data_IF_724560266082
#
_entry.id   IF_724560266082
#
_cell.length_a   1.000
_cell.length_b   1.000
_cell.length_c   1.000
_cell.angle_alpha   90.00
_cell.angle_beta   90.00
_cell.angle_gamma   90.00
#
_symmetry.space_group_name_H-M   'P 1'
#
loop_
_entity.id
_entity.type
_entity.pdbx_description
1 polymer ?
#
# COMPACT_ATOMS: atom_id res chain seq x y z
N UNK A 1 -2.52 13.65 -10.71
CA UNK A 1 -2.25 12.43 -11.08
C UNK A 1 -1.18 11.34 -9.49
N UNK A 2 -2.51 10.69 -9.20
CA UNK A 2 -1.40 9.39 -8.34
C UNK A 2 -0.84 8.53 -8.33
N UNK A 3 0.54 7.68 -8.34
CA UNK A 3 0.93 7.02 -8.96
C UNK A 3 1.74 6.46 -7.75
N UNK A 4 1.88 4.52 -7.49
CA UNK A 4 2.60 4.00 -6.54
C UNK A 4 4.04 4.08 -6.58
N UNK A 5 4.31 4.66 -5.26
CA UNK A 5 5.95 4.99 -5.28
C UNK A 5 6.88 3.94 -5.98
N UNK A 6 6.31 2.90 -5.52
CA UNK A 6 7.16 1.37 -6.01
C UNK A 6 7.76 1.31 -7.36
N UNK A 7 7.00 1.85 -8.30
CA UNK A 7 7.13 2.28 -9.39
C UNK A 7 7.69 3.54 -10.11
N UNK A 8 7.91 4.31 -9.23
CA UNK A 8 8.78 5.04 -9.38
C UNK A 8 10.46 5.15 -8.62
N UNK A 9 10.32 4.12 -8.46
CA UNK A 9 11.89 3.12 -8.02
C UNK A 9 11.94 3.82 -6.44
N UNK A 10 11.10 3.81 -5.63
CA UNK A 10 10.80 3.88 -3.80
C UNK A 10 11.14 2.48 -3.60
N UNK A 11 11.66 2.25 -2.35
CA UNK A 11 11.42 0.78 -1.95
C UNK A 11 10.71 0.46 -1.15
N UNK A 12 9.95 1.16 -1.08
CA UNK A 12 8.50 0.68 -0.74
C UNK A 12 7.50 -0.67 -0.56
N UNK A 13 8.03 -1.58 -1.37
CA UNK A 13 7.51 -2.83 -1.41
C UNK A 13 7.82 -3.90 -0.08
N UNK A 14 6.89 -4.90 0.15
CA UNK A 14 6.96 -5.17 1.32
C UNK A 14 8.41 -5.79 1.56
N UNK A 15 9.12 -6.69 0.17
CA UNK A 15 10.19 -7.47 0.26
C UNK A 15 11.77 -6.20 0.78
N UNK A 16 11.28 -5.14 0.84
CA UNK A 16 12.77 -3.81 0.43
C UNK A 16 13.05 -3.54 -0.66
N UNK A 17 12.56 -4.22 -1.81
CA UNK A 17 13.22 -4.33 -2.87
C UNK A 17 12.40 -3.48 -3.64
N UNK A 18 12.35 -2.57 -4.92
CA UNK A 18 11.82 -2.02 -5.82
C UNK A 18 10.88 -2.74 -7.13
N UNK A 19 10.27 -1.80 -7.17
CA UNK A 19 9.56 -2.80 -8.65
C UNK A 19 10.25 -2.13 -10.17
N UNK A 20 10.26 -2.72 -11.20
CA UNK A 20 11.21 -1.63 -12.55
C UNK A 20 10.66 -0.01 -12.40
N UNK A 21 11.78 0.26 -12.22
CA UNK A 21 11.48 1.69 -12.29
C UNK A 21 11.01 2.48 -13.71
N UNK A 22 9.66 2.56 -13.36
CA UNK A 22 8.59 2.93 -14.71
C UNK A 22 8.81 4.64 -15.10
N UNK A 23 8.97 5.41 -14.34
CA UNK A 23 9.15 6.57 -14.62
C UNK A 23 9.41 7.57 -13.32
N UNK A 24 10.67 8.05 -13.59
CA UNK A 24 10.64 9.48 -12.59
C UNK A 24 9.56 10.41 -11.50
N UNK A 25 9.88 10.68 -10.31
CA UNK A 25 8.70 11.56 -9.80
C UNK A 25 9.20 12.95 -10.53
N UNK A 26 10.40 13.11 -10.93
CA UNK A 26 10.41 14.70 -11.47
C UNK A 26 9.75 14.88 -12.88
N UNK A 27 10.11 13.29 -14.29
CA UNK A 27 9.44 13.97 -15.00
C UNK A 27 7.95 14.08 -15.59
N UNK A 28 7.18 13.53 -14.51
CA UNK A 28 5.56 14.13 -14.62
C UNK A 28 5.16 14.83 -13.39
N UNK A 29 4.26 15.71 -13.20
CA UNK A 29 3.51 16.13 -12.34
C UNK A 29 2.80 15.04 -11.36
N UNK A 30 3.17 13.83 -11.07
CA UNK A 30 2.79 12.94 -10.74
C UNK A 30 3.19 13.00 -8.92
N UNK A 31 2.07 12.82 -8.50
CA UNK A 31 2.50 12.43 -6.41
C UNK A 31 2.41 11.21 -6.77
N UNK A 32 3.65 11.22 -5.75
CA UNK A 32 3.99 9.09 -5.64
C UNK A 32 3.50 8.65 -4.32
N UNK A 33 2.86 7.73 -4.05
CA UNK A 33 2.48 7.73 -2.80
C UNK A 33 2.54 5.67 -2.64
N UNK A 34 2.79 5.72 -1.54
CA UNK A 34 2.62 3.92 -0.81
C UNK A 34 1.84 4.09 0.59
N UNK A 35 0.48 3.43 0.23
CA UNK A 35 -0.43 3.10 0.90
C UNK A 35 -0.35 2.54 2.50
N UNK A 36 0.58 1.45 2.10
CA UNK A 36 0.56 0.69 3.09
C UNK A 36 1.70 1.39 4.35
N UNK A 37 3.06 2.08 4.19
CA UNK A 37 4.11 2.66 4.49
C UNK A 37 3.33 4.36 5.70
N UNK A 38 2.61 4.50 4.47
CA UNK A 38 1.60 5.94 4.89
C UNK A 38 0.63 5.17 5.80
N UNK A 39 0.27 4.19 5.83
CA UNK A 39 -0.85 3.57 6.68
C UNK A 39 -0.33 3.16 8.06
N UNK A 40 1.36 3.21 8.13
CA UNK A 40 2.14 2.37 9.06
C UNK A 40 2.95 1.20 9.31
N UNK A 41 2.99 0.67 8.12
CA UNK A 41 3.94 -0.70 8.21
C UNK A 41 5.29 -0.46 7.67
N UNK A 42 5.74 -1.21 8.39
CA UNK A 42 7.40 -0.97 8.31
C UNK A 42 7.88 -1.46 6.45
N UNK A 43 9.19 -1.23 6.48
CA UNK A 43 10.01 -2.26 5.39
C UNK A 43 10.86 -3.04 5.96
N UNK A 44 11.52 -3.82 5.65
CA UNK A 44 10.38 -4.72 5.29
C UNK A 44 9.40 -5.47 6.00
N UNK A 45 8.19 -6.10 5.28
CA UNK A 45 7.16 -6.11 5.80
C UNK A 45 6.62 -7.84 5.42
N UNK A 46 5.61 -8.55 6.31
CA UNK A 46 5.06 -9.61 5.50
C UNK A 46 4.12 -9.16 4.74
N UNK A 47 3.96 -10.39 3.60
CA UNK A 47 3.39 -9.88 2.33
C UNK A 47 1.94 -10.43 3.32
N UNK A 48 0.46 -9.58 2.65
CA UNK A 48 -0.81 -9.71 3.07
C UNK A 48 -1.97 -9.59 1.85
N UNK A 49 -2.86 -10.43 2.64
CA UNK A 49 -3.79 -10.79 1.22
C UNK A 49 -5.34 -10.46 1.75
N UNK A 50 -6.19 -9.69 1.13
CA UNK A 50 -7.36 -9.86 1.93
C UNK A 50 -8.24 -11.00 2.37
N UNK A 51 -8.74 -11.32 2.86
CA UNK A 51 -9.43 -12.49 3.35
C UNK A 51 -11.15 -11.92 3.91
N UNK A 52 -11.85 -13.00 3.23
CA UNK A 52 -13.38 -12.30 3.20
C UNK A 52 -14.04 -11.65 2.27
N UNK A 53 -13.27 -11.13 1.00
CA UNK A 53 -14.04 -10.44 0.29
C UNK A 53 -13.15 -9.28 -0.98
N UNK A 54 -13.55 -8.75 -0.75
CA UNK A 54 -12.61 -7.32 -1.48
C UNK A 54 -12.56 -6.41 -1.00
N UNK A 55 -11.49 -5.29 -1.38
CA UNK A 55 -11.27 -3.49 -1.04
C UNK A 55 -12.62 -2.83 -0.66
N UNK A 56 -13.75 -3.31 -1.33
CA UNK A 56 -15.13 -2.53 -0.46
C UNK A 56 -15.86 -3.44 0.45
N UNK A 57 -15.37 -4.50 0.29
CA UNK A 57 -15.64 -5.51 1.92
C UNK A 57 -14.56 -4.86 3.02
N UNK A 58 -13.48 -4.96 2.57
CA UNK A 58 -12.65 -4.18 3.75
C UNK A 58 -13.31 -2.81 4.40
N UNK A 59 -12.95 -2.03 2.91
CA UNK A 59 -13.94 -0.22 4.00
C UNK A 59 -15.02 -0.79 4.36
N UNK A 60 -16.14 -1.41 4.35
CA UNK A 60 -17.43 -1.88 4.93
C UNK A 60 -17.50 -2.56 6.19
N UNK A 61 -16.03 -3.49 6.29
CA UNK A 61 -16.27 -3.98 7.66
C UNK A 61 -16.05 -5.68 7.72
N UNK A 62 -16.57 -6.39 6.42
CA UNK A 62 -17.23 -7.17 6.17
C UNK A 62 -16.11 -8.57 6.25
N UNK A 63 -14.76 -7.62 5.40
CA UNK A 63 -13.42 -8.37 5.07
C UNK A 63 -12.30 -7.87 5.66
N UNK A 64 -11.16 -7.91 6.13
CA UNK A 64 -9.81 -8.28 6.58
C UNK A 64 -8.37 -8.15 5.57
N UNK A 65 -7.79 -7.97 5.89
CA UNK A 65 -6.34 -8.04 5.19
C UNK A 65 -5.78 -8.55 6.54
N UNK A 66 -5.49 -9.46 6.02
CA UNK A 66 -3.79 -10.69 6.70
C UNK A 66 -2.83 -10.85 6.52
N UNK A 67 -1.73 -10.90 6.95
CA UNK A 67 -0.56 -11.39 6.25
C UNK A 67 -0.31 -12.82 6.15
N UNK A 68 0.53 -13.19 5.62
CA UNK A 68 1.21 -14.48 5.69
C UNK A 68 1.08 -15.51 7.09
N UNK A 69 1.39 -14.67 7.81
CA UNK A 69 1.70 -15.21 9.64
C UNK A 69 0.49 -15.31 10.45
N UNK A 70 -0.66 -14.59 9.68
CA UNK A 70 -1.94 -14.51 10.44
C UNK A 70 -2.22 -13.32 11.16
N UNK A 71 -1.28 -12.25 11.24
CA UNK A 71 -1.53 -10.79 11.78
C UNK A 71 -2.19 -10.36 10.88
N UNK A 72 -3.69 -9.65 11.32
CA UNK A 72 -4.54 -8.59 11.23
C UNK A 72 -3.72 -7.76 10.45
N UNK A 73 -3.52 -6.59 9.11
CA UNK A 73 -3.12 -5.49 9.15
C UNK A 73 -3.82 -4.16 8.68
N UNK A 74 -5.85 -4.79 8.68
CA UNK A 74 -6.55 -4.12 7.86
C UNK A 74 -6.63 -2.64 8.25
N UNK A 75 -6.35 -2.41 9.76
CA UNK A 75 -6.47 -0.96 10.16
C UNK A 75 -5.25 -0.16 9.47
N UNK A 76 -4.12 -0.46 8.76
CA UNK A 76 -2.70 0.02 8.33
C UNK A 76 -3.30 0.13 7.35
N UNK A 77 -3.89 -0.72 6.53
CA UNK A 77 -4.40 -0.34 4.51
C UNK A 77 -5.55 0.57 4.83
N UNK A 78 -6.27 0.66 5.38
CA UNK A 78 -7.59 1.29 5.70
C UNK A 78 -7.42 2.87 5.64
N UNK A 79 -6.06 2.57 6.78
CA UNK A 79 -5.36 4.40 7.42
C UNK A 79 -4.93 4.95 5.84
N UNK A 80 -4.03 4.12 5.04
CA UNK A 80 -3.05 4.34 3.98
C UNK A 80 -4.55 4.68 3.03
N UNK A 81 -5.20 4.24 2.73
CA UNK A 81 -6.14 4.16 1.64
C UNK A 81 -7.07 5.96 1.94
N UNK A 82 -7.02 5.76 2.85
CA UNK A 82 -7.78 7.13 3.62
C UNK A 82 -6.53 8.92 3.54
N UNK A 83 -5.44 8.21 3.67
CA UNK A 83 -4.70 9.26 3.28
C UNK A 83 -4.03 9.61 1.84
N UNK A 84 -4.43 8.04 0.97
CA UNK A 84 -4.67 8.72 -0.43
C UNK A 84 -5.21 9.82 -0.67
N UNK A 85 -6.63 9.20 -0.44
CA UNK A 85 -7.71 10.39 -0.63
C UNK A 85 -7.47 11.83 -0.49
N UNK A 86 -6.77 12.32 0.48
CA UNK A 86 -6.29 13.58 1.15
C UNK A 86 -5.27 14.48 0.01
N UNK A 87 -4.80 13.45 -0.76
CA UNK A 87 -3.79 14.11 -1.86
C UNK A 87 -3.68 14.85 -2.58
#
# INVERSE_FOLDING_TARGET
MLASACLAGKKCRYDGNTNCRLFREDDCCVTVFCPETEGGLPIPRDPAEIVGGDGYDVLAGFAKVVTKNGKEVTREFVRGAEKALEL
#
